data_IF_607037176103
#
_entry.id   IF_607037176103
#
_cell.length_a   1.000
_cell.length_b   1.000
_cell.length_c   1.000
_cell.angle_alpha   90.00
_cell.angle_beta   90.00
_cell.angle_gamma   90.00
#
_symmetry.space_group_name_H-M   'P 1'
#
loop_
_entity.id
_entity.type
_entity.pdbx_description
1 polymer ?
#
# COMPACT_ATOMS: atom_id res chain seq x y z
N UNK A 1 -6.08 25.65 33.77
CA UNK A 1 -4.62 24.72 33.39
C UNK A 1 -5.27 23.44 32.10
N UNK A 2 -4.42 23.91 30.87
CA UNK A 2 -4.65 22.87 29.56
C UNK A 2 -3.30 22.20 29.39
N UNK A 3 -3.20 21.50 30.09
CA UNK A 3 -2.55 20.18 29.65
C UNK A 3 -2.53 20.05 28.52
N UNK A 4 -1.80 21.03 27.01
CA UNK A 4 -1.58 20.62 26.09
C UNK A 4 -0.78 18.73 26.18
N UNK A 5 -1.26 18.01 26.14
CA UNK A 5 0.00 17.01 25.63
C UNK A 5 0.69 17.12 24.12
N UNK A 6 2.10 16.89 23.96
CA UNK A 6 2.46 17.45 22.93
C UNK A 6 2.50 16.16 21.88
N UNK A 7 1.30 16.71 20.62
CA UNK A 7 1.54 15.49 20.11
C UNK A 7 2.77 15.10 19.09
N UNK A 8 3.31 13.66 19.89
CA UNK A 8 4.72 13.32 19.76
C UNK A 8 4.67 13.00 18.40
N UNK A 9 5.89 13.45 17.94
CA UNK A 9 6.02 13.38 16.26
C UNK A 9 6.54 12.06 16.50
N UNK A 10 5.22 11.24 15.54
CA UNK A 10 5.67 9.86 15.24
C UNK A 10 7.25 9.57 14.49
N UNK A 11 7.89 9.80 15.66
CA UNK A 11 9.76 8.85 15.38
C UNK A 11 8.96 7.83 14.40
N UNK A 12 9.89 7.64 13.32
CA UNK A 12 9.77 6.54 12.42
C UNK A 12 10.52 5.35 13.27
N UNK A 13 10.08 4.33 14.20
CA UNK A 13 10.03 3.57 15.49
C UNK A 13 10.58 2.75 14.83
N UNK A 14 12.03 2.37 15.36
CA UNK A 14 13.27 1.73 15.44
C UNK A 14 12.53 0.21 15.54
N UNK A 15 12.12 -0.61 14.00
CA UNK A 15 11.69 -2.01 14.46
C UNK A 15 13.16 -2.43 14.57
N UNK A 16 13.36 -3.55 15.59
CA UNK A 16 14.70 -3.66 16.60
C UNK A 16 14.95 -5.23 15.56
N UNK A 17 13.52 -5.94 14.68
CA UNK A 17 13.85 -6.75 13.91
C UNK A 17 15.21 -6.59 12.92
N UNK A 18 15.36 -5.56 12.66
CA UNK A 18 16.18 -5.48 11.14
C UNK A 18 17.88 -5.23 12.44
N UNK A 19 17.61 -4.67 13.51
CA UNK A 19 18.76 -4.96 14.49
C UNK A 19 19.33 -6.10 14.38
N UNK A 20 17.92 -7.10 14.95
CA UNK A 20 18.34 -8.56 15.19
C UNK A 20 18.51 -9.71 14.49
N UNK A 21 18.29 -8.86 13.21
CA UNK A 21 18.95 -10.06 11.71
C UNK A 21 20.04 -9.58 11.39
N UNK A 22 20.74 -8.31 11.85
CA UNK A 22 22.17 -8.04 11.44
C UNK A 22 22.23 -7.82 9.75
N UNK A 23 23.15 -8.84 9.59
CA UNK A 23 24.06 -9.04 8.52
C UNK A 23 23.12 -10.41 7.45
N UNK A 24 22.30 -11.46 8.29
CA UNK A 24 21.50 -12.30 7.61
C UNK A 24 20.71 -11.54 6.57
N UNK A 25 20.68 -12.22 5.36
CA UNK A 25 19.36 -11.99 4.50
C UNK A 25 18.13 -12.41 5.60
N UNK A 26 17.21 -10.98 4.53
CA UNK A 26 15.60 -11.54 4.95
C UNK A 26 15.28 -12.26 4.19
N UNK A 27 15.49 -13.18 3.05
CA UNK A 27 14.74 -14.47 2.64
C UNK A 27 14.90 -15.89 3.63
N UNK A 28 16.40 -15.57 3.81
CA UNK A 28 17.11 -16.83 4.63
C UNK A 28 15.82 -16.75 6.44
N UNK A 29 15.51 -15.92 7.01
CA UNK A 29 14.66 -15.71 7.84
C UNK A 29 13.36 -15.77 7.95
N UNK A 30 12.44 -15.63 6.67
CA UNK A 30 11.24 -15.56 6.12
C UNK A 30 11.02 -16.94 5.86
N UNK A 31 11.94 -17.61 5.08
CA UNK A 31 12.01 -18.80 4.99
C UNK A 31 11.84 -19.81 6.14
N UNK A 32 12.98 -19.34 7.51
CA UNK A 32 13.06 -20.06 8.50
C UNK A 32 11.72 -20.19 9.16
N UNK A 33 11.03 -18.66 9.52
CA UNK A 33 9.94 -18.77 10.07
C UNK A 33 8.56 -18.79 9.28
N UNK A 34 8.20 -19.23 7.94
CA UNK A 34 7.62 -19.43 7.08
C UNK A 34 6.51 -18.10 6.86
N UNK A 35 7.57 -16.64 6.72
CA UNK A 35 6.55 -15.70 6.46
C UNK A 35 7.12 -15.42 5.02
N UNK A 36 6.27 -14.90 4.21
CA UNK A 36 6.61 -14.22 2.89
C UNK A 36 7.49 -13.22 2.99
N UNK A 37 8.85 -13.12 2.22
CA UNK A 37 9.94 -12.42 2.06
C UNK A 37 8.81 -10.67 2.20
N UNK A 38 7.85 -10.31 0.84
CA UNK A 38 7.61 -8.93 1.34
C UNK A 38 7.03 -8.78 3.25
N UNK A 39 6.36 -9.77 3.60
CA UNK A 39 5.73 -9.33 4.84
C UNK A 39 6.60 -9.24 5.72
N UNK A 40 7.59 -9.90 6.26
CA UNK A 40 9.03 -9.65 6.95
C UNK A 40 9.74 -9.06 6.42
N UNK A 41 9.59 -7.89 5.47
CA UNK A 41 10.34 -6.69 4.78
C UNK A 41 9.19 -5.51 5.61
N UNK A 42 7.80 -5.54 5.29
CA UNK A 42 7.05 -4.75 5.91
C UNK A 42 7.07 -4.63 7.24
N UNK A 43 7.02 -5.80 7.94
CA UNK A 43 7.63 -6.16 9.49
C UNK A 43 8.52 -5.44 9.69
N UNK A 44 10.00 -5.37 9.59
CA UNK A 44 10.94 -4.44 9.24
C UNK A 44 11.15 -2.92 9.30
N UNK A 45 10.26 -2.70 8.52
CA UNK A 45 9.72 -1.29 7.84
C UNK A 45 8.40 -0.66 8.88
N UNK A 46 8.03 -1.21 9.87
CA UNK A 46 6.51 -0.58 10.83
C UNK A 46 5.58 -0.66 9.88
N UNK A 47 5.44 -1.00 8.45
CA UNK A 47 4.48 -1.10 7.66
C UNK A 47 3.38 -1.86 7.96
N UNK A 48 3.43 -3.32 8.78
CA UNK A 48 2.83 -4.02 8.86
C UNK A 48 3.57 -4.60 10.22
N UNK A 49 2.24 -5.35 11.51
CA UNK A 49 2.20 -6.15 12.10
C UNK A 49 2.90 -7.77 11.96
N UNK A 50 3.51 -8.48 12.44
CA UNK A 50 3.19 -9.79 12.66
C UNK A 50 1.53 -10.19 12.92
N UNK A 51 0.95 -11.10 12.71
CA UNK A 51 0.06 -11.99 13.89
C UNK A 51 0.68 -12.21 14.77
N UNK A 52 -0.21 -12.36 15.86
CA UNK A 52 0.35 -12.96 17.75
C UNK A 52 1.02 -14.63 17.45
N UNK A 53 1.05 -15.67 16.68
CA UNK A 53 1.38 -16.67 16.12
C UNK A 53 2.84 -16.52 15.77
N UNK A 54 2.97 -15.49 14.42
CA UNK A 54 4.40 -15.13 13.73
C UNK A 54 5.12 -13.61 15.35
N UNK A 55 4.85 -13.23 15.69
CA UNK A 55 4.99 -12.30 16.94
C UNK A 55 6.46 -13.42 18.02
N UNK A 56 5.17 -14.46 18.28
CA UNK A 56 5.68 -15.45 19.13
C UNK A 56 7.07 -16.06 18.50
N UNK A 57 6.82 -16.59 16.99
CA UNK A 57 8.07 -17.42 16.26
C UNK A 57 8.96 -16.81 16.39
N UNK A 58 8.86 -15.42 16.04
CA UNK A 58 9.98 -14.13 15.75
C UNK A 58 10.74 -14.08 17.26
N UNK A 59 9.65 -13.98 18.35
CA UNK A 59 10.48 -13.71 19.78
C UNK A 59 11.11 -15.02 20.29
N UNK A 60 10.95 -16.13 19.93
CA UNK A 60 11.67 -17.75 20.37
C UNK A 60 12.70 -18.08 19.29
N UNK A 61 12.36 -17.57 17.67
CA UNK A 61 13.82 -17.43 16.92
C UNK A 61 15.21 -16.71 17.39
N UNK A 62 14.60 -15.41 18.12
CA UNK A 62 15.91 -14.42 17.88
C UNK A 62 15.63 -14.35 19.74
N UNK A 63 15.28 -15.10 20.54
CA UNK A 63 15.61 -14.91 21.97
C UNK A 63 15.27 -13.83 22.35
N UNK A 64 14.09 -13.32 22.10
CA UNK A 64 13.78 -11.72 22.66
C UNK A 64 12.36 -11.93 22.71
N UNK A 65 11.85 -11.07 23.63
CA UNK A 65 10.52 -10.89 24.51
C UNK A 65 9.92 -9.98 23.40
N UNK A 66 8.74 -9.46 23.13
CA UNK A 66 7.47 -8.63 22.45
C UNK A 66 8.10 -7.44 22.47
N UNK A 67 8.20 -6.91 23.79
CA UNK A 67 9.00 -5.86 24.44
C UNK A 67 10.03 -5.17 23.78
N UNK A 68 10.87 -6.13 23.22
CA UNK A 68 12.13 -5.98 23.00
C UNK A 68 12.15 -5.74 21.27
N UNK A 69 11.18 -6.49 20.87
CA UNK A 69 10.98 -6.46 19.15
C UNK A 69 10.31 -5.05 18.74
N UNK A 70 8.84 -4.79 19.61
CA UNK A 70 8.01 -4.05 19.27
C UNK A 70 7.87 -2.59 20.55
N UNK A 71 7.26 -1.75 20.70
CA UNK A 71 7.03 -0.62 21.61
C UNK A 71 5.18 -1.72 22.27
N UNK A 72 4.94 -1.14 23.30
CA UNK A 72 3.64 -2.19 23.40
C UNK A 72 2.88 -1.18 22.95
N UNK A 73 2.20 -0.02 22.21
CA UNK A 73 1.66 0.74 21.46
C UNK A 73 1.08 0.24 20.14
N UNK A 74 2.75 -0.37 19.48
CA UNK A 74 3.00 -0.86 18.25
C UNK A 74 2.66 -2.19 17.84
N UNK A 75 2.80 -3.41 19.32
CA UNK A 75 2.02 -4.48 19.15
C UNK A 75 0.92 -5.29 19.61
N UNK A 76 0.24 -3.82 20.23
CA UNK A 76 -1.48 -4.27 21.20
C UNK A 76 -2.55 -4.47 20.06
N UNK A 77 -2.10 -4.47 18.45
CA UNK A 77 -3.34 -4.84 18.06
C UNK A 77 -4.43 -4.05 17.39
N UNK A 78 -4.60 -2.62 18.20
CA UNK A 78 -5.60 -1.96 18.21
C UNK A 78 -6.64 -3.11 19.45
N UNK A 79 -6.42 -3.93 19.96
CA UNK A 79 -7.34 -4.80 20.35
C UNK A 79 -8.17 -4.26 21.96
N UNK A 80 -9.25 -3.24 20.52
CA UNK A 80 -10.29 -2.56 21.32
C UNK A 80 -10.12 -1.53 22.68
N UNK A 81 -9.34 -0.58 22.46
CA UNK A 81 -10.72 0.43 23.16
C UNK A 81 -11.63 0.77 22.32
N UNK A 82 -13.10 0.80 23.11
CA UNK A 82 -14.51 0.91 22.75
C UNK A 82 -14.49 2.35 22.16
N UNK A 83 -14.04 3.03 22.86
CA UNK A 83 -13.47 4.37 22.99
C UNK A 83 -13.11 4.54 21.40
N UNK A 84 -12.30 4.21 20.96
CA UNK A 84 -11.09 5.05 20.13
C UNK A 84 -11.96 4.46 18.45
N UNK A 85 -12.48 5.67 17.53
CA UNK A 85 -13.49 5.38 16.50
C UNK A 85 -11.68 4.73 15.56
N UNK A 86 -11.99 3.30 15.21
CA UNK A 86 -11.43 3.14 14.36
C UNK A 86 -11.30 3.63 13.19
N UNK A 87 -10.00 4.40 12.80
CA UNK A 87 -9.59 5.16 11.93
C UNK A 87 -9.60 4.27 10.27
N UNK A 88 -10.72 4.08 10.09
CA UNK A 88 -11.26 3.71 8.20
C UNK A 88 -10.70 4.73 7.30
N UNK A 89 -9.14 5.25 7.82
CA UNK A 89 -9.24 6.29 6.59
C UNK A 89 -8.52 5.30 4.88
N UNK A 90 -9.95 5.06 4.80
CA UNK A 90 -9.31 4.52 2.74
C UNK A 90 -8.41 5.75 2.63
N UNK A 91 -7.37 5.16 1.91
CA UNK A 91 -6.21 6.08 1.54
C UNK A 91 -7.29 7.00 0.05
N UNK A 92 -7.45 8.21 0.22
CA UNK A 92 -7.94 8.94 -1.04
C UNK A 92 -9.37 9.66 -0.56
N UNK A 93 -9.76 9.10 0.59
CA UNK A 93 -11.33 9.82 0.89
C UNK A 93 -11.57 11.00 1.29
N UNK A 94 -11.84 12.22 0.20
CA UNK A 94 -11.90 13.50 0.15
C UNK A 94 -10.91 13.79 -1.11
N UNK A 95 -10.83 13.22 -1.36
CA UNK A 95 -9.56 13.76 -2.89
C UNK A 95 -9.57 13.98 -4.59
N UNK A 96 -10.99 13.56 -4.31
CA UNK A 96 -11.80 13.46 -5.58
C UNK A 96 -11.16 12.21 -6.62
N UNK A 97 -9.93 11.95 -5.79
CA UNK A 97 -9.19 11.11 -6.69
C UNK A 97 -10.03 9.44 -7.00
N UNK A 98 -10.16 8.36 -7.68
CA UNK A 98 -10.51 7.44 -8.02
C UNK A 98 -9.74 6.65 -8.48
N UNK A 99 -9.29 4.99 -8.09
CA UNK A 99 -9.03 4.21 -8.68
C UNK A 99 -9.80 3.25 -9.34
N UNK A 100 -9.70 3.21 -10.57
CA UNK A 100 -10.32 2.12 -10.99
C UNK A 100 -9.34 1.08 -11.50
N UNK A 101 -9.69 -0.38 -11.38
CA UNK A 101 -8.57 -1.63 -12.20
C UNK A 101 -9.18 -2.39 -13.00
N UNK A 102 -8.78 -2.54 -14.40
CA UNK A 102 -8.96 -3.18 -15.35
C UNK A 102 -8.25 -4.45 -15.81
N UNK A 103 -8.72 -5.84 -16.13
CA UNK A 103 -7.74 -6.80 -16.62
C UNK A 103 -7.50 -6.56 -18.08
N UNK A 104 -6.17 -6.56 -18.18
CA UNK A 104 -6.06 -6.74 -20.20
C UNK A 104 -5.83 -7.78 -20.48
N UNK A 105 -5.45 -8.59 -21.61
CA UNK A 105 -4.27 -9.49 -21.89
C UNK A 105 -3.44 -8.81 -21.92
N UNK A 106 -1.88 -9.18 -21.87
CA UNK A 106 -0.65 -9.37 -21.88
C UNK A 106 0.05 -8.33 -23.18
N UNK A 107 -0.45 -8.28 -24.18
CA UNK A 107 -0.23 -7.89 -25.58
C UNK A 107 -0.77 -6.32 -25.34
N UNK A 108 -2.21 -6.64 -25.05
CA UNK A 108 -2.70 -5.04 -25.04
C UNK A 108 -2.35 -4.23 -23.45
N UNK A 109 -1.95 -4.81 -22.52
CA UNK A 109 -1.12 -4.29 -21.54
C UNK A 109 0.58 -3.80 -21.98
N UNK A 110 1.23 -4.78 -22.55
CA UNK A 110 2.18 -3.96 -23.29
C UNK A 110 2.71 -2.99 -24.27
N UNK A 111 1.44 -3.19 -25.02
CA UNK A 111 1.16 -1.85 -26.11
C UNK A 111 1.03 -0.62 -25.46
N UNK A 112 -0.23 -0.60 -24.57
CA UNK A 112 -0.42 0.67 -23.58
C UNK A 112 1.30 1.10 -23.19
N UNK A 113 2.02 0.08 -22.24
CA UNK A 113 3.52 0.53 -21.91
C UNK A 113 4.13 1.09 -22.61
N UNK A 114 3.92 0.35 -23.97
CA UNK A 114 5.18 0.76 -24.90
C UNK A 114 5.10 2.69 -25.41
N UNK A 115 3.05 2.54 -25.66
CA UNK A 115 3.18 4.11 -26.35
C UNK A 115 3.46 4.96 -24.98
N UNK A 116 2.83 4.97 -23.38
CA UNK A 116 3.63 5.24 -22.54
C UNK A 116 4.47 6.21 -22.43
N UNK A 117 5.84 5.20 -22.99
CA UNK A 117 7.03 5.25 -23.06
C UNK A 117 7.57 6.13 -24.13
N UNK A 118 7.00 5.85 -25.41
CA UNK A 118 7.55 6.72 -26.66
C UNK A 118 6.67 8.27 -26.59
N UNK A 119 5.55 8.35 -25.88
CA UNK A 119 5.18 9.57 -25.45
C UNK A 119 5.41 10.69 -24.62
N UNK A 120 6.34 9.93 -23.46
CA UNK A 120 6.85 10.53 -22.24
C UNK A 120 5.76 10.98 -21.62
N UNK A 121 4.66 9.79 -21.76
CA UNK A 121 3.29 10.37 -21.06
C UNK A 121 3.32 8.80 -19.69
N UNK A 122 2.38 9.58 -18.78
CA UNK A 122 1.92 8.50 -17.34
C UNK A 122 0.73 7.91 -17.99
N UNK A 123 0.21 6.74 -17.64
CA UNK A 123 -0.84 5.91 -18.05
C UNK A 123 -2.13 7.08 -17.81
N UNK A 124 -2.23 7.52 -16.66
CA UNK A 124 -3.45 8.22 -16.65
C UNK A 124 -3.40 9.58 -17.85
N UNK A 125 -2.47 10.02 -18.04
CA UNK A 125 -2.22 11.35 -19.14
C UNK A 125 -2.91 10.25 -20.31
N UNK A 126 -1.76 9.50 -21.07
CA UNK A 126 -2.36 8.43 -21.78
C UNK A 126 -4.07 7.58 -21.76
N UNK A 127 -4.11 7.82 -20.69
CA UNK A 127 -6.09 7.13 -20.75
C UNK A 127 -6.94 8.13 -20.99
N UNK A 128 -6.54 9.65 -20.45
CA UNK A 128 -6.96 10.99 -20.21
C UNK A 128 -7.28 11.48 -22.26
N UNK A 129 -6.17 10.92 -22.82
CA UNK A 129 -6.23 11.35 -24.77
C UNK A 129 -7.17 10.64 -25.11
N UNK A 130 -7.08 9.28 -24.79
CA UNK A 130 -8.14 8.04 -25.06
C UNK A 130 -9.33 8.58 -25.16
N UNK A 131 -10.04 8.82 -23.98
CA UNK A 131 -11.25 9.22 -23.61
C UNK A 131 -11.49 10.80 -24.57
N UNK A 132 -10.49 11.53 -24.44
CA UNK A 132 -10.97 12.66 -25.51
C UNK A 132 -10.73 12.76 -26.65
N UNK A 133 -10.04 11.35 -27.56
CA UNK A 133 -10.74 11.02 -29.05
C UNK A 133 -11.76 10.64 -29.35
N UNK A 134 -11.83 9.78 -28.24
CA UNK A 134 -13.04 9.07 -28.44
C UNK A 134 -14.56 9.80 -28.26
N UNK A 135 -14.85 10.77 -27.30
CA UNK A 135 -15.63 11.84 -27.09
C UNK A 135 -15.53 12.46 -27.90
N UNK A 136 -14.68 12.84 -28.85
CA UNK A 136 -14.42 13.47 -30.44
C UNK A 136 -14.83 12.81 -31.55
N UNK A 137 -14.88 11.61 -31.48
CA UNK A 137 -15.27 10.91 -32.55
C UNK A 137 -16.71 10.37 -32.50
N UNK A 138 -17.40 10.56 -31.29
CA UNK A 138 -18.72 10.16 -30.81
C UNK A 138 -19.49 11.35 -31.32
N UNK A 139 -18.74 12.76 -30.78
CA UNK A 139 -19.39 13.86 -31.21
C UNK A 139 -19.83 14.07 -32.92
N UNK A 140 -18.61 13.83 -33.48
CA UNK A 140 -18.37 13.85 -35.01
C UNK A 140 -19.86 12.58 -35.66
N UNK A 141 -19.41 11.33 -35.03
CA UNK A 141 -20.84 10.47 -35.38
C UNK A 141 -22.10 10.84 -35.30
N UNK A 142 -22.23 11.84 -34.26
CA UNK A 142 -23.76 12.13 -33.65
C UNK A 142 -24.08 13.44 -35.04
N UNK A 143 -23.12 14.48 -35.13
CA UNK A 143 -23.33 15.26 -36.34
C UNK A 143 -23.43 14.70 -37.80
N UNK A 144 -22.98 13.48 -37.91
CA UNK A 144 -23.42 13.09 -39.35
C UNK A 144 -24.50 11.92 -39.15
N UNK A 145 -25.34 11.94 -38.49
CA UNK A 145 -27.16 11.67 -38.25
C UNK A 145 -27.86 13.05 -38.84
N UNK A 146 -27.90 13.55 -40.30
CA UNK A 146 -28.90 14.36 -40.97
C UNK A 146 -30.10 13.54 -41.38
N UNK A 147 -31.44 13.44 -40.49
CA UNK A 147 -32.67 13.34 -41.05
C UNK A 147 -32.45 11.75 -41.91
N UNK A 148 -32.84 10.86 -41.00
CA UNK A 148 -33.18 9.72 -41.43
C UNK A 148 -35.09 10.22 -41.01
N UNK A 149 -36.02 10.63 -41.11
CA UNK A 149 -37.18 10.56 -41.28
C UNK A 149 -37.74 9.83 -42.61
#
# INVERSE_FOLDING_TARGET
MTDKHPKRKRMVKVNYLKKLRGQRPQRELARTLKIRVPDYSRYETGKANPTPEQMKDLCEYHRCNVGTLYDREDWDYDLIDPVKPRETRRSGKGTGILKFSVRLTEGLANRIQEQCRTSGMTQAQYLKRCADLMDKELISHEALRPLQE
#
